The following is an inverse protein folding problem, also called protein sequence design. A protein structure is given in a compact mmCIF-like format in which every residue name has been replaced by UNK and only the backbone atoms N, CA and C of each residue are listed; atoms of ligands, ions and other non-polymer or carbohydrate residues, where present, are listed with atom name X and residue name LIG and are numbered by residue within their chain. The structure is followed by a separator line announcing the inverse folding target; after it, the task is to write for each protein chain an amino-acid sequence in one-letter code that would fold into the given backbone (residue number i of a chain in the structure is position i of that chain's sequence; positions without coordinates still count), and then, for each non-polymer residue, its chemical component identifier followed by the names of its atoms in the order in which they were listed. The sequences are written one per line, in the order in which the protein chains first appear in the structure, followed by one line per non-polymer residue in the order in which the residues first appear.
data_IF_908419770555
#
_entry.id   IF_908419770555
#
_cell.length_a   1.000
_cell.length_b   1.000
_cell.length_c   1.000
_cell.angle_alpha   90.00
_cell.angle_beta   90.00
_cell.angle_gamma   90.00
#
_symmetry.space_group_name_H-M   'P 1'
#
loop_
_entity.id
_entity.type
_entity.pdbx_description
1 polymer ?
#
# COMPACT_ATOMS: atom_id res chain seq x y z
N UNK A 1 5.96 -38.76 4.15
CA UNK A 1 6.08 -37.22 4.05
C UNK A 1 5.19 -37.25 2.55
N UNK A 2 4.60 -38.00 2.20
CA UNK A 2 3.84 -37.54 1.02
C UNK A 2 2.50 -37.62 0.67
N UNK A 3 1.91 -37.20 2.03
CA UNK A 3 0.46 -36.58 2.47
C UNK A 3 0.62 -35.11 2.68
N UNK A 4 1.24 -34.79 2.60
CA UNK A 4 1.60 -33.05 3.08
C UNK A 4 1.49 -32.39 1.65
N UNK A 5 2.30 -33.00 0.41
CA UNK A 5 2.13 -32.15 -1.09
C UNK A 5 1.09 -31.73 -1.33
N UNK A 6 0.15 -32.98 -0.96
CA UNK A 6 -1.47 -33.33 -1.75
C UNK A 6 -2.10 -31.96 -1.32
N UNK A 7 -2.09 -31.63 -0.17
CA UNK A 7 -2.85 -30.38 0.47
C UNK A 7 -2.37 -28.95 -0.22
N UNK A 8 -1.46 -28.81 -0.35
CA UNK A 8 -1.04 -27.15 -0.85
C UNK A 8 -1.32 -27.24 -2.59
N UNK A 9 -1.36 -28.24 -3.13
CA UNK A 9 -2.63 -27.84 -4.61
C UNK A 9 -3.49 -28.03 -4.14
N UNK A 10 -4.67 -27.58 -3.28
CA UNK A 10 -5.90 -28.38 -3.69
C UNK A 10 -6.81 -26.50 -2.81
N UNK A 11 -6.15 -26.14 -2.25
CA UNK A 11 -6.31 -24.65 -1.69
C UNK A 11 -6.10 -23.20 -2.38
N UNK A 12 -5.56 -23.52 -3.69
CA UNK A 12 -5.89 -22.40 -4.64
C UNK A 12 -6.91 -22.41 -5.76
N UNK A 13 -8.32 -23.46 -5.25
CA UNK A 13 -9.22 -23.27 -6.64
C UNK A 13 -10.26 -22.82 -5.47
N UNK A 14 -10.34 -21.77 -4.63
CA UNK A 14 -11.61 -21.19 -4.19
C UNK A 14 -11.41 -19.58 -5.22
N UNK A 15 -11.65 -20.30 -6.70
CA UNK A 15 -12.28 -19.14 -7.84
C UNK A 15 -13.39 -18.69 -7.17
N UNK A 16 -12.97 -17.56 -6.70
CA UNK A 16 -14.28 -16.56 -6.57
C UNK A 16 -14.37 -16.01 -7.88
N UNK A 17 -15.92 -16.29 -8.53
CA UNK A 17 -16.46 -15.90 -9.95
C UNK A 17 -16.09 -14.10 -9.61
N UNK A 18 -14.77 -13.79 -10.40
CA UNK A 18 -14.97 -12.32 -10.49
C UNK A 18 -15.28 -12.16 -12.13
N UNK A 19 -16.80 -11.21 -11.54
CA UNK A 19 -17.07 -10.81 -13.09
C UNK A 19 -16.39 -10.21 -13.85
N UNK A 20 -16.77 -10.23 -15.01
CA UNK A 20 -14.92 -9.96 -15.77
C UNK A 20 -15.39 -8.34 -16.41
N UNK A 21 -14.48 -7.21 -15.96
CA UNK A 21 -14.68 -6.11 -16.75
C UNK A 21 -15.03 -6.60 -18.15
N UNK A 22 -15.95 -6.15 -18.54
CA UNK A 22 -16.61 -5.95 -20.01
C UNK A 22 -15.51 -5.20 -20.77
N UNK A 23 -15.64 -5.31 -22.01
CA UNK A 23 -14.91 -4.44 -22.75
C UNK A 23 -15.25 -2.85 -22.48
N UNK A 24 -13.98 -2.61 -22.63
CA UNK A 24 -13.69 -0.55 -22.09
C UNK A 24 -15.20 -0.20 -23.28
N UNK A 25 -16.18 1.03 -22.82
CA UNK A 25 -16.57 1.77 -23.46
C UNK A 25 -16.32 2.89 -24.41
N UNK A 26 -16.65 2.99 -25.50
CA UNK A 26 -16.11 3.98 -26.25
C UNK A 26 -15.85 5.22 -24.94
N UNK A 27 -14.33 5.62 -25.46
CA UNK A 27 -14.15 6.86 -24.66
C UNK A 27 -13.59 6.65 -23.42
N UNK A 28 -13.85 5.18 -23.11
CA UNK A 28 -13.00 5.26 -21.42
C UNK A 28 -11.68 5.36 -21.36
N UNK A 29 -10.99 5.67 -20.35
CA UNK A 29 -10.01 6.22 -19.62
C UNK A 29 -8.55 5.29 -20.47
N UNK A 30 -7.35 5.93 -20.81
CA UNK A 30 -6.02 4.61 -21.43
C UNK A 30 -5.92 3.77 -20.46
N UNK A 31 -6.27 3.25 -19.51
CA UNK A 31 -5.97 2.55 -18.36
C UNK A 31 -6.96 1.75 -18.02
N UNK A 32 -7.98 1.20 -18.73
CA UNK A 32 -9.30 0.66 -18.86
C UNK A 32 -8.69 -0.58 -20.00
N UNK A 33 -8.72 -1.47 -20.00
CA UNK A 33 -8.73 -2.60 -20.90
C UNK A 33 -9.50 -3.68 -21.06
N UNK A 34 -9.88 -4.46 -22.30
CA UNK A 34 -10.81 -5.54 -21.94
C UNK A 34 -10.21 -6.70 -21.36
N UNK A 35 -11.43 -6.83 -20.03
CA UNK A 35 -10.91 -8.01 -18.49
C UNK A 35 -10.21 -7.53 -17.66
N UNK A 36 -9.93 -6.06 -17.29
CA UNK A 36 -8.93 -5.27 -16.98
C UNK A 36 -8.54 -3.89 -16.94
N UNK A 37 -7.26 -3.87 -15.76
CA UNK A 37 -6.61 -2.38 -16.23
C UNK A 37 -4.65 -2.47 -16.52
N UNK A 38 -4.28 -1.20 -17.02
CA UNK A 38 -3.35 -1.39 -17.82
C UNK A 38 -2.53 -0.18 -17.15
N UNK A 39 -0.72 0.04 -16.40
CA UNK A 39 -0.26 1.36 -16.81
C UNK A 39 -0.70 1.97 -18.17
N UNK A 40 -0.67 3.29 -18.08
CA UNK A 40 -0.66 4.02 -19.24
C UNK A 40 0.72 4.66 -19.83
N UNK A 41 2.02 4.52 -19.29
CA UNK A 41 3.41 4.51 -18.97
C UNK A 41 3.81 3.02 -19.51
N UNK A 42 4.59 3.14 -20.28
CA UNK A 42 5.20 1.63 -20.74
C UNK A 42 7.11 1.84 -20.79
N UNK A 43 6.99 2.46 -20.07
CA UNK A 43 8.61 3.17 -19.68
C UNK A 43 9.42 1.91 -19.18
N UNK A 44 8.69 1.32 -18.06
CA UNK A 44 8.98 -0.04 -17.49
C UNK A 44 7.86 -1.42 -17.93
N UNK A 45 8.54 -1.91 -18.61
CA UNK A 45 8.16 -2.77 -19.21
C UNK A 45 7.93 -4.35 -18.20
N UNK A 46 7.28 -4.94 -17.93
CA UNK A 46 7.37 -6.41 -16.99
C UNK A 46 8.51 -7.30 -17.12
N UNK A 47 8.99 -7.77 -16.18
CA UNK A 47 9.60 -9.00 -16.72
C UNK A 47 8.66 -10.34 -17.19
N UNK A 48 9.60 -11.17 -17.88
CA UNK A 48 8.70 -12.29 -18.87
C UNK A 48 8.14 -12.57 -17.53
N UNK A 49 7.12 -13.88 -17.66
CA UNK A 49 5.82 -14.63 -17.02
C UNK A 49 6.93 -15.34 -16.26
N UNK A 50 8.32 -16.25 -17.17
CA UNK A 50 9.00 -17.29 -16.99
C UNK A 50 10.18 -16.65 -15.77
N UNK A 51 10.27 -15.61 -15.73
CA UNK A 51 11.48 -14.79 -14.88
C UNK A 51 10.53 -14.73 -13.57
N UNK A 52 9.47 -14.08 -13.57
CA UNK A 52 8.61 -13.80 -12.54
C UNK A 52 8.22 -15.15 -11.78
N UNK A 53 8.37 -16.24 -12.32
CA UNK A 53 7.61 -17.28 -11.77
C UNK A 53 8.87 -17.83 -10.92
N UNK A 54 9.80 -18.10 -11.73
CA UNK A 54 11.26 -18.31 -10.82
C UNK A 54 11.72 -17.41 -9.31
N UNK A 55 11.92 -16.05 -9.90
CA UNK A 55 11.36 -15.27 -8.69
C UNK A 55 10.49 -15.42 -7.74
N UNK A 56 8.82 -15.49 -7.85
CA UNK A 56 7.98 -15.76 -6.83
C UNK A 56 8.58 -17.32 -6.25
N UNK A 57 9.29 -18.66 -6.97
CA UNK A 57 9.59 -19.67 -6.59
C UNK A 57 10.75 -19.60 -5.54
N UNK A 58 11.81 -18.53 -5.91
CA UNK A 58 13.01 -18.26 -5.14
C UNK A 58 12.21 -17.78 -3.72
N UNK A 59 12.09 -16.91 -3.71
CA UNK A 59 11.34 -16.06 -2.34
C UNK A 59 10.75 -17.17 -1.47
N UNK A 60 9.52 -18.15 -2.04
CA UNK A 60 9.30 -19.38 -1.58
C UNK A 60 10.15 -19.74 -0.60
N UNK A 61 11.43 -20.44 -1.61
CA UNK A 61 12.06 -21.33 -0.93
C UNK A 61 12.70 -20.52 -0.01
N UNK A 62 13.44 -19.54 0.36
CA UNK A 62 13.99 -18.42 0.62
C UNK A 62 13.50 -18.12 2.21
N UNK A 63 12.07 -18.02 1.95
CA UNK A 63 11.19 -17.98 3.32
C UNK A 63 11.18 -19.21 4.18
N UNK A 64 11.23 -20.03 3.64
CA UNK A 64 11.05 -21.42 3.86
C UNK A 64 12.53 -22.44 4.81
N UNK A 65 13.71 -22.04 3.81
CA UNK A 65 14.71 -22.42 4.26
C UNK A 65 16.20 -21.58 4.40
N UNK A 66 16.03 -20.25 4.50
CA UNK A 66 17.04 -19.20 4.30
C UNK A 66 15.98 -17.94 5.03
N UNK A 67 15.52 -17.70 6.09
CA UNK A 67 14.42 -16.49 6.52
C UNK A 67 15.07 -15.92 6.54
N UNK A 68 15.37 -14.77 6.63
CA UNK A 68 15.66 -12.94 6.59
C UNK A 68 14.97 -12.83 8.04
N UNK A 69 15.60 -12.11 8.82
CA UNK A 69 14.88 -11.07 10.05
C UNK A 69 15.53 -9.55 10.23
N UNK A 70 15.19 -8.80 11.01
CA UNK A 70 15.45 -7.61 11.03
C UNK A 70 14.62 -7.39 11.74
N UNK A 71 15.37 -6.74 13.38
CA UNK A 71 14.58 -5.71 14.04
C UNK A 71 14.32 -4.26 14.14
N UNK A 72 13.16 -3.59 13.83
CA UNK A 72 13.33 -2.98 13.52
C UNK A 72 13.03 -1.79 15.09
N UNK A 73 13.56 -0.70 14.85
CA UNK A 73 12.97 0.47 16.31
C UNK A 73 11.73 0.33 16.17
N UNK A 74 11.30 0.38 17.47
CA UNK A 74 9.58 0.55 17.92
C UNK A 74 9.48 1.34 19.00
N UNK A 75 8.58 1.80 19.19
CA UNK A 75 7.83 2.57 20.33
C UNK A 75 6.53 2.41 20.68
N UNK A 76 6.75 1.62 22.07
CA UNK A 76 5.00 1.46 22.65
C UNK A 76 4.07 2.60 22.28
N UNK A 77 2.96 2.10 21.83
CA UNK A 77 1.86 3.02 21.36
C UNK A 77 0.57 2.53 21.83
N UNK A 78 -0.04 2.56 22.90
CA UNK A 78 -0.85 1.79 23.62
C UNK A 78 -2.51 2.58 23.02
N UNK A 79 -1.97 3.31 22.11
CA UNK A 79 -3.41 4.40 21.59
C UNK A 79 -4.11 5.59 21.90
N UNK A 80 -3.69 5.58 23.76
CA UNK A 80 -4.51 6.45 23.74
C UNK A 80 -4.69 7.85 23.89
N UNK A 81 -2.96 8.42 23.19
CA UNK A 81 -3.18 9.44 22.97
C UNK A 81 -3.90 9.66 21.90
N UNK A 82 -3.96 8.94 20.88
CA UNK A 82 -4.72 8.19 19.24
C UNK A 82 -6.10 8.67 19.59
N UNK A 83 -6.50 8.22 20.43
CA UNK A 83 -8.36 8.14 20.75
C UNK A 83 -8.48 9.20 21.50
N UNK A 84 -7.65 10.40 22.22
CA UNK A 84 -7.82 11.71 22.63
C UNK A 84 -7.93 12.71 21.67
N UNK A 85 -6.81 12.18 20.61
CA UNK A 85 -6.67 13.69 19.36
C UNK A 85 -7.90 13.93 19.00
N UNK A 86 -8.27 15.21 18.74
CA UNK A 86 -9.57 15.93 17.99
C UNK A 86 -9.10 17.18 17.18
N UNK A 87 -8.02 17.33 17.44
CA UNK A 87 -7.42 18.67 16.67
C UNK A 87 -5.99 18.54 15.92
N UNK A 88 -5.34 17.91 16.49
CA UNK A 88 -4.03 17.59 15.62
C UNK A 88 -3.58 16.89 14.59
N UNK A 89 -3.26 17.79 13.22
CA UNK A 89 -3.22 16.55 11.96
C UNK A 89 -2.21 15.76 12.52
N UNK A 90 -1.99 13.86 12.82
CA UNK A 90 -0.90 13.43 13.03
C UNK A 90 -0.72 11.67 12.33
N UNK A 91 0.18 11.46 12.23
CA UNK A 91 0.40 10.17 11.60
C UNK A 91 1.11 9.27 12.38
N UNK A 92 0.46 8.41 12.27
CA UNK A 92 1.02 6.98 13.21
C UNK A 92 1.18 5.77 12.35
N UNK A 93 2.76 5.78 12.12
CA UNK A 93 3.10 4.24 11.54
C UNK A 93 3.14 3.10 11.73
N UNK A 94 1.84 2.38 11.44
CA UNK A 94 1.40 0.71 12.03
C UNK A 94 2.53 -0.12 11.83
N UNK A 95 2.94 -0.50 9.95
CA UNK A 95 3.93 -1.04 9.47
C UNK A 95 3.73 -0.72 7.92
N UNK A 96 4.60 -1.26 7.39
CA UNK A 96 4.50 -1.22 5.73
C UNK A 96 3.98 -0.23 4.91
N UNK A 97 2.47 -0.15 4.41
CA UNK A 97 1.97 0.94 4.15
C UNK A 97 0.53 0.94 4.96
N UNK A 98 0.46 0.39 6.24
CA UNK A 98 -0.38 0.76 7.15
C UNK A 98 -0.29 2.07 7.77
N UNK A 99 -0.71 3.39 7.59
CA UNK A 99 -0.95 4.68 7.99
C UNK A 99 -2.54 4.55 8.84
N UNK A 100 -2.40 5.21 10.21
CA UNK A 100 -3.16 5.78 11.08
C UNK A 100 -3.15 7.15 10.86
N UNK A 101 -4.11 7.69 9.67
CA UNK A 101 -3.73 9.12 9.88
C UNK A 101 -4.96 10.35 10.25
N UNK A 102 -4.49 10.94 11.26
CA UNK A 102 -5.85 11.79 11.89
C UNK A 102 -5.69 13.15 11.81
N UNK A 103 -6.99 13.45 10.89
CA UNK A 103 -6.76 15.20 10.25
C UNK A 103 -8.41 15.43 10.33
N UNK A 104 -8.50 17.03 10.75
CA UNK A 104 -9.71 17.53 10.97
C UNK A 104 -10.77 16.69 11.69
N UNK A 105 -10.26 15.76 12.68
CA UNK A 105 -11.17 14.89 13.50
C UNK A 105 -11.30 13.54 13.05
N UNK A 106 -11.20 13.38 11.81
CA UNK A 106 -11.47 11.98 10.76
C UNK A 106 -10.04 10.93 11.33
N UNK A 107 -10.47 10.12 11.27
CA UNK A 107 -9.08 9.04 11.16
C UNK A 107 -9.83 7.84 10.03
N UNK A 108 -8.50 7.92 9.28
CA UNK A 108 -8.51 7.36 8.00
C UNK A 108 -7.33 5.95 8.14
N UNK A 109 -7.70 4.97 7.50
CA UNK A 109 -6.03 3.87 7.61
C UNK A 109 -6.16 3.63 6.34
N UNK A 110 -4.96 4.02 6.02
CA UNK A 110 -4.14 3.15 4.76
C UNK A 110 -4.06 1.46 4.48
N UNK A 111 -4.42 0.96 3.84
CA UNK A 111 -3.67 -0.12 3.28
C UNK A 111 -3.74 -1.10 4.36
N UNK A 112 -4.71 -1.44 5.09
CA UNK A 112 -4.34 -2.14 6.72
C UNK A 112 -4.16 -3.38 7.00
N UNK A 113 -2.70 -3.92 7.33
CA UNK A 113 -3.01 -4.99 7.67
C UNK A 113 -1.81 -5.33 8.65
N UNK A 114 -2.51 -6.44 9.60
CA UNK A 114 -2.45 -6.90 11.01
C UNK A 114 -1.78 -8.38 11.20
N UNK A 115 -2.53 -8.93 9.88
CA UNK A 115 -1.80 -10.40 10.01
C UNK A 115 -0.56 -10.97 10.02
N UNK A 116 -0.26 -12.19 10.33
CA UNK A 116 1.71 -12.57 10.69
C UNK A 116 1.72 -12.90 9.16
N UNK A 117 1.47 -12.48 8.01
CA UNK A 117 1.56 -12.95 6.52
C UNK A 117 1.24 -12.12 5.48
N UNK A 118 2.03 -12.06 4.74
CA UNK A 118 1.18 -11.22 3.52
C UNK A 118 0.99 -12.28 2.73
N UNK A 119 -0.22 -13.20 2.62
CA UNK A 119 -0.39 -14.45 2.45
C UNK A 119 -2.18 -14.95 2.59
N UNK A 120 -2.01 -15.62 1.40
CA UNK A 120 -4.01 -16.34 1.23
C UNK A 120 -3.45 -17.20 2.11
N UNK A 121 -2.99 -17.81 3.18
CA UNK A 121 -2.88 -19.02 4.15
C UNK A 121 -2.00 -18.42 4.81
N UNK A 122 -2.50 -19.40 6.18
CA UNK A 122 -1.33 -18.84 7.28
C UNK A 122 -0.60 -19.27 7.56
N UNK A 123 0.01 -20.38 7.34
CA UNK A 123 1.09 -21.63 7.38
C UNK A 123 2.14 -21.52 6.05
N UNK A 124 2.05 -20.99 5.11
CA UNK A 124 2.99 -20.14 4.05
C UNK A 124 3.32 -18.73 3.70
N UNK A 125 4.16 -18.29 2.89
CA UNK A 125 4.37 -17.25 2.32
C UNK A 125 4.52 -16.12 3.30
N UNK A 126 4.84 -14.97 2.84
CA UNK A 126 6.09 -13.56 3.97
C UNK A 126 5.04 -13.19 4.69
N UNK A 127 6.46 -13.59 5.78
CA UNK A 127 6.21 -13.05 7.49
C UNK A 127 6.30 -11.87 7.85
N UNK A 128 5.46 -11.57 8.71
CA UNK A 128 5.52 -10.26 8.95
C UNK A 128 7.31 -10.67 10.05
N UNK A 129 7.99 -9.52 9.78
CA UNK A 129 9.44 -9.50 10.69
C UNK A 129 9.18 -8.94 11.70
N UNK A 130 8.63 -7.78 12.21
CA UNK A 130 7.82 -6.99 13.11
C UNK A 130 6.62 -7.19 13.38
N UNK A 131 6.11 -7.20 14.51
CA UNK A 131 4.55 -6.81 15.27
C UNK A 131 4.94 -5.78 14.98
N UNK A 132 3.26 -5.47 14.54
CA UNK A 132 2.01 -4.02 14.44
C UNK A 132 2.37 -3.00 15.35
N UNK A 133 3.56 -1.72 14.92
CA UNK A 133 3.68 -0.77 15.99
C UNK A 133 2.33 -0.04 16.99
N UNK A 134 1.56 -0.53 16.71
CA UNK A 134 -0.30 0.26 17.12
C UNK A 134 -1.13 -1.62 17.33
N UNK A 135 -1.09 -2.06 18.28
CA UNK A 135 -1.90 -2.99 18.26
C UNK A 135 -3.65 -2.95 17.80
N UNK A 136 -3.91 -3.54 17.19
CA UNK A 136 -5.65 -3.47 16.28
C UNK A 136 -6.61 -2.81 17.61
N UNK A 137 -6.79 -3.10 18.92
CA UNK A 137 -7.39 -3.13 19.65
C UNK A 137 -6.76 -1.88 20.73
N UNK A 138 -5.92 -1.03 20.58
CA UNK A 138 -5.52 0.46 20.77
C UNK A 138 -6.16 1.08 19.44
N UNK A 139 -6.38 0.72 17.96
CA UNK A 139 -7.05 1.85 17.50
C UNK A 139 -8.21 2.89 17.79
N UNK A 140 -8.06 4.13 17.48
CA UNK A 140 -8.91 5.04 17.47
C UNK A 140 -10.47 4.46 16.24
N UNK A 141 -11.45 5.08 16.80
CA UNK A 141 -12.72 4.14 16.21
C UNK A 141 -12.21 5.28 14.78
N UNK A 142 -11.97 4.53 13.55
CA UNK A 142 -12.18 4.35 12.21
C UNK A 142 -12.75 4.89 11.26
N UNK A 143 -12.80 5.69 10.53
CA UNK A 143 -14.15 6.43 9.75
C UNK A 143 -13.93 6.16 8.43
N UNK A 144 -12.50 5.86 8.05
CA UNK A 144 -12.00 5.84 6.61
C UNK A 144 -11.09 5.13 6.23
N UNK A 145 -11.22 4.03 5.73
CA UNK A 145 -10.35 3.12 5.03
C UNK A 145 -9.98 3.31 3.34
N UNK A 146 -8.94 3.35 3.58
CA UNK A 146 -8.27 3.43 1.58
C UNK A 146 -7.53 2.65 1.61
N UNK A 147 -7.70 1.66 0.29
CA UNK A 147 -6.79 0.62 -0.26
C UNK A 147 -6.53 1.10 -1.63
N UNK A 148 -4.80 0.95 -1.55
CA UNK A 148 -4.22 0.98 -3.10
C UNK A 148 -4.52 0.09 -3.80
N UNK A 149 -4.71 -1.29 -3.63
CA UNK A 149 -4.52 -2.47 -4.45
C UNK A 149 -4.91 -3.83 -4.46
N UNK A 150 -4.86 -4.84 -4.64
CA UNK A 150 -5.14 -6.00 -4.00
C UNK A 150 -4.31 -7.10 -3.31
N UNK A 151 -3.16 -6.78 -3.47
CA UNK A 151 -2.05 -7.59 -2.97
C UNK A 151 -2.42 -7.79 -1.50
N UNK A 152 -1.61 -8.80 -1.01
CA UNK A 152 -1.72 -9.89 0.05
C UNK A 152 -1.22 -8.81 1.62
N UNK A 153 -0.44 -7.63 1.19
CA UNK A 153 0.31 -7.25 2.27
C UNK A 153 -0.53 -5.59 2.33
N UNK A 154 -1.69 -4.69 1.30
CA UNK A 154 -2.30 -4.60 1.44
C UNK A 154 -3.42 -4.27 1.60
N UNK A 155 -3.92 -5.54 1.12
CA UNK A 155 -5.76 -6.13 1.22
C UNK A 155 -5.76 -7.51 2.14
N UNK A 156 -5.47 -7.04 3.64
CA UNK A 156 -5.55 -8.05 4.82
C UNK A 156 -7.09 -8.68 5.04
N UNK A 157 -7.36 -9.65 4.26
CA UNK A 157 -8.77 -10.19 4.31
C UNK A 157 -9.55 -10.47 6.48
N UNK A 158 -8.42 -10.68 6.82
CA UNK A 158 -8.85 -11.12 8.84
C UNK A 158 -9.27 -9.50 9.08
N UNK A 159 -7.92 -8.68 8.50
CA UNK A 159 -7.80 -6.99 9.33
C UNK A 159 -9.70 -6.77 8.70
N UNK A 160 -9.58 -6.45 7.48
CA UNK A 160 -11.14 -5.54 7.17
C UNK A 160 -11.88 -6.29 7.28
N UNK A 161 -12.30 -7.43 7.64
CA UNK A 161 -13.59 -8.28 8.09
C UNK A 161 -13.55 -7.83 9.31
N UNK A 162 -12.39 -7.58 10.18
CA UNK A 162 -12.16 -7.00 11.24
C UNK A 162 -12.90 -5.72 11.89
N UNK A 163 -12.35 -4.80 10.98
CA UNK A 163 -12.56 -3.79 11.00
C UNK A 163 -13.94 -3.18 10.75
N UNK A 164 -14.06 -3.83 9.46
CA UNK A 164 -15.93 -3.46 9.51
C UNK A 164 -16.40 -3.90 10.32
N UNK A 165 -16.59 -5.01 11.28
CA UNK A 165 -17.18 -5.23 12.15
C UNK A 165 -16.93 -4.64 13.60
N UNK A 166 -16.02 -4.15 13.64
CA UNK A 166 -15.99 -3.41 15.11
C UNK A 166 -16.00 -2.19 14.86
N UNK A 167 -15.47 -1.54 13.32
CA UNK A 167 -15.27 0.06 13.38
C UNK A 167 -16.53 0.52 12.32
N UNK A 168 -17.03 -0.01 11.56
CA UNK A 168 -18.54 -0.03 10.76
C UNK A 168 -17.75 1.53 10.02
N UNK A 169 -16.06 1.16 9.17
CA UNK A 169 -15.69 2.25 8.67
C UNK A 169 -16.21 2.42 7.16
N UNK A 170 -16.05 3.53 6.54
CA UNK A 170 -16.18 3.07 4.79
C UNK A 170 -15.07 3.20 4.29
N UNK A 171 -15.10 2.14 2.99
CA UNK A 171 -14.46 1.85 2.83
C UNK A 171 -14.44 2.62 1.46
N UNK A 172 -12.80 3.30 1.06
CA UNK A 172 -12.57 3.46 -0.29
C UNK A 172 -11.42 2.88 -1.20
N UNK A 173 -11.68 2.31 -2.31
CA UNK A 173 -11.29 1.14 -3.10
C UNK A 173 -11.07 1.51 -4.30
N UNK A 174 -10.40 1.14 -4.98
CA UNK A 174 -9.44 1.22 -6.63
C UNK A 174 -10.97 0.14 -7.17
N UNK A 175 -11.20 0.57 -8.72
CA UNK A 175 -12.36 0.00 -9.58
C UNK A 175 -12.04 -1.87 -9.33
N UNK A 176 -12.95 -2.83 -8.78
CA UNK A 176 -12.87 -3.93 -9.27
C UNK A 176 -12.57 -4.45 -8.40
N UNK A 177 -12.91 -3.53 -6.57
CA UNK A 177 -12.44 -4.25 -5.46
C UNK A 177 -13.64 -4.18 -4.86
N UNK A 178 -14.50 -3.74 -5.30
CA UNK A 178 -15.68 -3.57 -4.17
C UNK A 178 -16.66 -5.18 -4.20
N UNK A 179 -16.89 -5.78 -4.78
CA UNK A 179 -17.86 -6.32 -5.41
C UNK A 179 -17.03 -7.85 -4.74
N UNK A 180 -15.28 -8.02 -4.40
CA UNK A 180 -14.93 -8.38 -4.13
C UNK A 180 -14.78 -8.45 -2.20
N UNK A 181 -14.83 -6.90 -1.57
CA UNK A 181 -15.25 -7.11 -0.48
C UNK A 181 -16.36 -7.51 0.00
N UNK A 182 -17.69 -6.91 -0.82
CA UNK A 182 -19.41 -7.51 -0.62
C UNK A 182 -19.47 -9.00 -1.08
N UNK A 183 -18.93 -9.87 -1.28
CA UNK A 183 -18.30 -11.60 -1.31
C UNK A 183 -17.84 -11.45 0.25
N UNK A 184 -17.33 -10.89 0.97
CA UNK A 184 -16.75 -10.70 2.36
C UNK A 184 -17.51 -10.73 3.53
N UNK A 185 -19.01 -9.95 3.15
CA UNK A 185 -19.95 -9.41 3.51
C UNK A 185 -19.78 -7.89 4.12
N UNK A 186 -18.85 -7.31 3.42
CA UNK A 186 -18.43 -5.77 3.68
C UNK A 186 -19.31 -4.57 2.57
N UNK A 187 -20.41 -4.25 2.73
CA UNK A 187 -21.18 -3.53 1.92
C UNK A 187 -21.00 -1.82 1.84
N UNK A 188 -20.00 -1.04 3.10
CA UNK A 188 -20.00 0.20 2.83
C UNK A 188 -18.84 0.50 2.32
N UNK A 189 -18.79 -0.11 0.74
CA UNK A 189 -17.84 0.27 -0.39
C UNK A 189 -17.87 0.94 -1.54
N UNK A 190 -17.13 2.02 -1.38
CA UNK A 190 -17.10 2.78 -2.49
C UNK A 190 -16.22 2.52 -3.24
N UNK A 191 -16.32 2.61 -4.87
CA UNK A 191 -15.43 2.46 -5.61
C UNK A 191 -14.68 3.26 -6.61
N UNK A 192 -13.69 3.65 -6.96
CA UNK A 192 -13.12 5.32 -7.35
C UNK A 192 -11.90 4.83 -8.88
N UNK A 193 -12.81 5.52 -9.79
CA UNK A 193 -11.32 5.25 -10.98
C UNK A 193 -9.99 6.68 -10.69
N UNK A 194 -9.32 6.28 -11.43
CA UNK A 194 -8.08 7.00 -11.37
C UNK A 194 -8.86 8.90 -11.57
N UNK A 195 -8.33 9.58 -10.64
CA UNK A 195 -9.06 11.32 -10.57
C UNK A 195 -10.31 10.96 -9.76
N UNK A 196 -10.88 10.40 -9.78
CA UNK A 196 -12.37 10.31 -9.02
C UNK A 196 -12.09 10.41 -7.53
N UNK A 197 -12.87 12.02 -7.12
CA UNK A 197 -12.93 12.02 -5.58
C UNK A 197 -13.94 11.92 -4.30
N UNK A 198 -14.01 11.78 -3.42
CA UNK A 198 -15.16 11.37 -2.74
C UNK A 198 -14.94 12.83 -1.34
N UNK A 199 -15.76 13.52 -1.13
CA UNK A 199 -16.08 13.86 0.59
C UNK A 199 -16.73 12.98 1.10
N UNK A 200 -15.62 12.73 2.29
CA UNK A 200 -16.40 11.69 3.58
C UNK A 200 -16.28 13.09 4.68
N UNK A 201 -16.88 12.97 5.84
CA UNK A 201 -16.68 13.62 6.92
C UNK A 201 -15.87 15.08 6.98
N UNK A 202 -16.28 15.93 5.73
CA UNK A 202 -15.38 17.14 5.36
C UNK A 202 -13.83 16.74 4.75
N UNK A 203 -13.57 15.70 4.67
CA UNK A 203 -11.84 15.14 3.84
C UNK A 203 -12.66 14.99 2.73
N UNK A 204 -11.78 15.65 1.25
CA UNK A 204 -11.78 15.08 0.10
C UNK A 204 -10.75 14.09 -0.21
N UNK A 205 -11.32 12.61 -0.41
CA UNK A 205 -10.17 11.54 -0.48
C UNK A 205 -10.51 11.69 -2.04
N UNK A 206 -9.07 11.66 -2.83
CA UNK A 206 -9.14 11.31 -4.43
C UNK A 206 -7.80 10.11 -4.39
N UNK A 207 -8.75 9.45 -5.71
CA UNK A 207 -8.16 7.94 -6.02
C UNK A 207 -7.03 8.61 -7.33
N UNK A 208 -5.68 8.44 -6.98
CA UNK A 208 -4.56 8.73 -7.82
C UNK A 208 -3.78 7.61 -8.82
N UNK A 209 -3.07 7.97 -9.91
CA UNK A 209 -2.93 7.26 -10.66
C UNK A 209 -1.45 6.35 -9.86
N UNK A 210 -1.12 4.88 -10.00
CA UNK A 210 -0.29 4.64 -9.53
C UNK A 210 0.58 3.39 -11.01
N UNK A 211 1.87 3.75 -11.13
CA UNK A 211 2.41 2.44 -11.82
C UNK A 211 2.47 0.71 -11.34
N UNK A 212 1.75 0.53 -11.27
CA UNK A 212 1.96 -1.06 -10.53
C UNK A 212 1.11 -2.54 -11.15
N UNK A 213 0.92 -3.39 -10.41
CA UNK A 213 -0.20 -4.23 -10.82
C UNK A 213 -1.53 -4.72 -9.95
N UNK A 214 -2.36 -5.01 -10.35
CA UNK A 214 -3.16 -6.04 -9.15
C UNK A 214 -3.30 -7.67 -9.45
N UNK A 215 -3.09 -8.65 -8.65
CA UNK A 215 -3.53 -10.08 -8.40
C UNK A 215 -3.56 -10.57 -7.62
N UNK A 216 -4.95 -11.40 -7.03
CA UNK A 216 -4.24 -12.29 -6.21
C UNK A 216 -4.31 -13.80 -6.13
N UNK A 217 -4.25 -14.30 -7.24
CA UNK A 217 -4.61 -15.35 -8.03
C UNK A 217 -3.77 -15.56 -9.21
N UNK A 218 -3.34 -16.97 -10.04
CA UNK A 218 -2.61 -16.29 -11.13
C UNK A 218 -3.44 -16.38 -12.03
N UNK A 219 -4.99 -16.23 -11.67
CA UNK A 219 -5.28 -15.81 -13.38
C UNK A 219 -6.63 -14.55 -13.07
N UNK A 220 -6.29 -13.78 -12.28
CA UNK A 220 -6.68 -12.27 -12.22
C UNK A 220 -5.93 -11.40 -12.18
N UNK A 221 -4.48 -11.45 -12.57
CA UNK A 221 -3.77 -10.23 -12.93
C UNK A 221 -4.74 -8.77 -13.52
N UNK A 222 -4.59 -8.27 -13.23
CA UNK A 222 -4.78 -6.48 -13.74
C UNK A 222 -6.46 -6.47 -13.63
N UNK A 223 -6.99 -7.57 -13.11
CA UNK A 223 -8.71 -7.52 -13.11
C UNK A 223 -9.30 -6.17 -12.00
N UNK A 224 -8.30 -5.93 -11.35
CA UNK A 224 -8.59 -4.42 -10.46
C UNK A 224 -7.66 -3.40 -10.07
N UNK A 225 -8.11 -2.95 -10.27
CA UNK A 225 -6.98 -1.21 -10.41
C UNK A 225 -6.26 -1.24 -9.14
N UNK A 226 -5.45 -0.15 -9.27
CA UNK A 226 -4.21 -0.18 -8.06
C UNK A 226 -4.50 1.54 -8.21
N UNK A 227 -4.24 1.91 -7.39
CA UNK A 227 -4.20 3.70 -7.06
C UNK A 227 -2.94 3.88 -6.13
N UNK A 228 -2.44 5.00 -5.92
CA UNK A 228 -2.55 6.12 -5.05
C UNK A 228 -3.87 6.86 -4.03
N UNK A 229 -3.52 7.37 -3.49
CA UNK A 229 -4.98 8.47 -2.41
C UNK A 229 -3.91 9.65 -2.26
N UNK A 230 -4.79 10.42 -2.30
CA UNK A 230 -4.61 11.90 -1.67
C UNK A 230 -5.62 12.22 -0.39
N UNK A 231 -5.54 13.02 0.67
CA UNK A 231 -6.86 13.46 1.66
C UNK A 231 -6.19 14.69 1.83
N UNK A 232 -7.44 15.54 1.56
CA UNK A 232 -7.00 16.42 1.84
C UNK A 232 -8.34 17.05 2.58
N UNK A 233 -7.91 17.70 3.69
CA UNK A 233 -8.61 18.21 4.73
C UNK A 233 -8.52 20.27 4.72
N UNK A 234 -8.71 20.93 5.49
CA UNK A 234 -8.79 22.13 5.86
C UNK A 234 -8.10 22.98 5.35
N UNK A 235 -6.66 22.55 6.22
CA UNK A 235 -5.67 22.94 6.15
C UNK A 235 -4.22 22.18 5.90
N UNK A 236 -4.73 20.95 5.77
CA UNK A 236 -3.49 19.95 5.15
C UNK A 236 -3.71 18.78 4.22
N UNK A 237 -2.91 18.68 3.47
CA UNK A 237 -2.91 17.45 2.82
C UNK A 237 -1.95 16.46 2.60
N UNK A 238 -2.68 15.21 2.44
CA UNK A 238 -1.64 14.16 2.42
C UNK A 238 -1.59 13.43 1.11
N UNK A 239 -0.23 12.89 0.67
CA UNK A 239 -0.50 12.45 -0.62
C UNK A 239 0.13 10.45 0.11
N UNK A 240 -0.67 9.82 -0.48
CA UNK A 240 -0.37 8.06 -0.23
C UNK A 240 -0.20 7.69 -1.59
N UNK A 241 0.82 6.81 -1.84
CA UNK A 241 1.42 7.16 -3.26
C UNK A 241 0.63 5.30 -3.04
N UNK A 242 0.41 4.19 -2.43
CA UNK A 242 0.26 3.17 -2.26
C UNK A 242 1.85 2.43 -3.09
N UNK A 243 1.47 1.25 -4.03
CA UNK A 243 2.54 0.83 -4.75
C UNK A 243 2.96 1.08 -6.21
N UNK A 244 3.75 1.85 -6.29
CA UNK A 244 4.62 2.39 -7.53
C UNK A 244 5.83 2.39 -7.82
N UNK A 245 6.16 2.32 -9.49
CA UNK A 245 7.25 2.56 -10.01
C UNK A 245 7.27 4.56 -9.78
N UNK A 246 8.82 5.01 -10.36
CA UNK A 246 8.82 5.96 -10.67
C UNK A 246 8.26 6.44 -12.15
N UNK A 247 7.32 7.40 -12.30
CA UNK A 247 6.65 7.63 -13.78
C UNK A 247 6.63 9.17 -13.59
N UNK A 248 6.46 9.78 -14.78
CA UNK A 248 5.94 11.22 -15.19
C UNK A 248 4.79 11.59 -14.67
N UNK A 249 3.84 10.94 -14.16
CA UNK A 249 2.70 11.37 -13.59
C UNK A 249 2.77 12.37 -12.57
N UNK A 250 3.69 11.78 -11.75
CA UNK A 250 3.67 12.57 -9.76
C UNK A 250 4.09 13.93 -10.55
N UNK A 251 4.07 14.41 -11.31
CA UNK A 251 4.15 15.99 -11.81
C UNK A 251 2.98 16.54 -12.08
N UNK A 252 2.11 15.95 -12.79
CA UNK A 252 0.65 16.22 -12.90
C UNK A 252 -0.24 15.82 -11.59
N UNK A 253 0.09 15.00 -10.90
CA UNK A 253 -0.67 15.00 -8.88
C UNK A 253 0.23 16.20 -8.12
N UNK A 254 1.19 16.28 -8.74
CA UNK A 254 1.84 17.92 -7.82
C UNK A 254 1.25 19.47 -8.38
N UNK A 255 0.82 19.49 -9.58
CA UNK A 255 0.19 20.53 -10.14
C UNK A 255 -1.62 20.36 -10.08
N UNK A 256 -2.10 19.25 -9.92
CA UNK A 256 -3.47 19.12 -10.09
C UNK A 256 -4.19 19.44 -8.61
N UNK A 257 -3.24 18.47 -7.72
CA UNK A 257 -3.89 18.18 -5.85
C UNK A 257 -2.98 18.81 -4.83
N UNK A 258 -1.33 19.64 -5.63
CA UNK A 258 -0.56 19.68 -4.60
C UNK A 258 -0.27 20.63 -4.53
N UNK A 259 0.21 21.94 -3.26
CA UNK A 259 0.99 20.82 -2.50
C UNK A 259 0.74 20.51 -2.01
N UNK A 260 1.59 18.88 -1.28
CA UNK A 260 1.17 18.34 -0.12
C UNK A 260 1.98 18.52 1.44
N UNK A 261 1.02 18.62 2.42
CA UNK A 261 2.09 18.85 3.49
C UNK A 261 3.04 17.57 3.82
N UNK A 262 2.63 16.43 3.46
CA UNK A 262 3.03 15.06 3.89
C UNK A 262 2.72 13.74 2.89
N UNK A 263 3.85 13.29 2.15
CA UNK A 263 3.97 12.98 1.33
C UNK A 263 4.16 10.94 1.52
N UNK A 264 3.50 9.76 1.84
CA UNK A 264 4.03 9.12 2.13
C UNK A 264 4.29 8.31 1.35
N UNK A 265 5.38 7.62 1.03
CA UNK A 265 6.35 6.72 -0.38
C UNK A 265 7.12 5.31 -0.12
N UNK A 266 6.67 4.68 -0.79
CA UNK A 266 7.45 3.15 -0.66
C UNK A 266 9.12 3.45 -0.95
N UNK A 267 9.92 3.14 0.11
CA UNK A 267 11.25 3.09 -0.39
C UNK A 267 11.87 1.69 -0.39
N UNK A 268 10.71 0.24 -0.60
CA UNK A 268 11.45 -1.23 -0.16
C UNK A 268 10.77 -2.06 -1.90
N UNK A 269 11.26 -3.28 -1.51
CA UNK A 269 10.99 -3.62 -2.65
C UNK A 269 11.48 -3.55 -4.19
N UNK A 270 12.37 -3.35 -4.44
CA UNK A 270 13.25 -2.39 -5.42
C UNK A 270 14.38 -3.51 -6.07
N UNK A 271 14.85 -4.37 -5.67
CA UNK A 271 15.52 -6.15 -6.10
C UNK A 271 14.80 -7.13 -6.36
N UNK A 272 15.58 -7.63 -7.40
CA UNK A 272 16.30 -7.33 -8.43
C UNK A 272 15.32 -6.52 -9.54
N UNK A 273 16.31 -5.50 -10.01
CA UNK A 273 15.50 -4.59 -10.74
C UNK A 273 14.76 -4.63 -11.94
N UNK A 274 15.07 -5.77 -12.67
CA UNK A 274 14.35 -6.52 -13.79
C UNK A 274 13.32 -6.91 -13.28
N UNK A 275 12.71 -7.22 -12.37
CA UNK A 275 11.44 -7.82 -11.37
C UNK A 275 10.92 -6.26 -10.84
N UNK A 276 11.31 -5.64 -9.83
CA UNK A 276 10.98 -5.32 -9.41
C UNK A 276 10.51 -3.37 -9.90
N UNK A 277 11.80 -2.95 -10.46
CA UNK A 277 11.25 -1.82 -11.14
C UNK A 277 10.00 -1.66 -11.85
N UNK A 278 9.58 -2.33 -12.85
CA UNK A 278 7.97 -2.15 -13.14
C UNK A 278 7.06 -1.26 -11.98
N UNK A 279 7.47 -1.71 -10.96
CA UNK A 279 5.90 -1.87 -9.70
C UNK A 279 6.31 -0.94 -8.66
N UNK A 280 7.66 -0.90 -8.47
CA UNK A 280 8.47 -0.17 -6.91
C UNK A 280 9.15 0.70 -7.26
N UNK A 281 9.11 2.03 -6.65
CA UNK A 281 10.20 2.84 -6.64
C UNK A 281 11.57 2.72 -5.42
N UNK A 282 13.07 3.16 -6.19
CA UNK A 282 13.53 3.09 -5.72
C UNK A 282 13.66 4.17 -4.07
N UNK A 283 14.40 4.17 -3.36
CA UNK A 283 14.58 5.74 -2.18
C UNK A 283 15.20 6.57 -2.79
N UNK A 284 16.00 6.60 -3.90
CA UNK A 284 16.67 7.54 -4.26
C UNK A 284 14.95 8.26 -5.58
N UNK A 285 14.84 7.15 -5.66
CA UNK A 285 13.06 7.17 -6.78
C UNK A 285 11.93 8.03 -6.23
N UNK A 286 11.92 7.45 -4.75
CA UNK A 286 10.79 8.41 -3.99
C UNK A 286 11.17 9.27 -3.48
N UNK A 287 12.59 10.02 -3.36
CA UNK A 287 12.42 11.16 -2.76
C UNK A 287 12.19 12.31 -4.28
N UNK A 288 12.63 11.69 -5.51
CA UNK A 288 12.02 12.15 -6.56
C UNK A 288 10.36 12.46 -6.59
N UNK A 289 10.01 11.28 -6.23
CA UNK A 289 8.28 11.82 -6.39
C UNK A 289 7.92 12.52 -5.33
N UNK A 290 8.49 12.69 -4.18
CA UNK A 290 8.13 13.91 -3.36
C UNK A 290 8.33 15.18 -3.69
N UNK A 291 9.56 15.07 -4.24
CA UNK A 291 9.56 16.60 -5.16
C UNK A 291 8.72 16.55 -6.35
N UNK A 292 8.44 15.48 -7.31
CA UNK A 292 7.24 16.40 -8.10
C UNK A 292 6.18 16.02 -7.69
N UNK A 293 5.24 15.71 -6.63
CA UNK A 293 4.22 15.98 -6.16
C UNK A 293 4.09 17.15 -5.16
N UNK A 294 5.25 18.14 -5.08
CA UNK A 294 5.51 19.21 -4.87
C UNK A 294 5.36 18.42 -2.74
N UNK A 295 5.81 17.81 -2.06
CA UNK A 295 5.47 17.35 -1.31
C UNK A 295 6.62 18.08 -0.26
N UNK A 296 5.50 18.91 0.77
CA UNK A 296 6.46 19.45 1.90
C UNK A 296 7.75 18.24 3.14
N UNK A 297 7.19 17.53 2.88
CA UNK A 297 7.73 16.37 3.75
C UNK A 297 7.42 14.92 3.14
N UNK A 298 8.27 14.22 3.22
CA UNK A 298 8.17 12.55 3.10
C UNK A 298 8.28 12.06 4.09
N UNK A 299 6.83 10.82 4.13
CA UNK A 299 7.37 9.68 4.95
C UNK A 299 7.58 8.22 4.24
N UNK A 300 8.91 7.83 4.52
CA UNK A 300 9.04 6.38 4.54
C UNK A 300 8.33 5.33 4.92
N UNK A 301 7.72 4.84 3.95
CA UNK A 301 6.49 3.28 3.89
C UNK A 301 7.02 2.45 3.05
N UNK A 302 6.73 1.06 3.04
CA UNK A 302 6.50 -0.60 2.65
C UNK A 302 7.96 -0.78 2.79
N UNK A 303 8.41 -0.92 3.86
CA UNK A 303 9.84 -1.40 4.09
C UNK A 303 10.25 -2.35 5.73
N UNK A 304 10.79 -2.87 5.82
CA UNK A 304 11.15 -3.59 7.04
C UNK A 304 9.94 -4.48 7.60
N UNK A 305 8.59 -4.63 6.80
CA UNK A 305 7.72 -5.09 7.46
C UNK A 305 7.74 -6.81 7.21
N UNK A 306 7.82 -6.78 5.82
CA UNK A 306 7.64 -7.97 5.10
C UNK A 306 9.03 -8.21 4.09
N UNK A 307 9.51 -9.53 3.85
CA UNK A 307 10.77 -9.83 3.57
C UNK A 307 10.00 -10.30 1.88
N UNK A 308 9.85 -9.23 0.83
CA UNK A 308 9.02 -9.03 -0.69
C UNK A 308 10.21 -9.51 -1.61
N UNK A 309 11.54 -9.16 -0.96
CA UNK A 309 12.63 -8.59 -2.13
C UNK A 309 13.83 -8.90 -1.96
N UNK A 310 14.81 -9.21 -2.63
CA UNK A 310 16.69 -9.49 -2.42
C UNK A 310 17.31 -8.15 -2.07
N UNK A 311 16.49 -7.13 -1.62
CA UNK A 311 17.66 -6.34 -1.15
C UNK A 311 18.03 -6.26 0.46
N UNK A 312 19.18 -6.12 1.14
CA UNK A 312 19.37 -6.12 2.49
C UNK A 312 17.99 -5.25 2.96
N UNK A 313 17.48 -5.73 4.58
CA UNK A 313 16.35 -5.53 5.11
C UNK A 313 16.22 -3.64 5.57
N UNK A 314 17.61 -3.98 6.12
CA UNK A 314 17.73 -2.55 6.77
C UNK A 314 18.57 -1.33 5.37
N UNK A 315 18.80 -1.53 4.65
CA UNK A 315 19.12 -0.74 3.74
C UNK A 315 18.12 0.31 3.00
N UNK A 316 16.97 0.28 2.85
CA UNK A 316 16.17 1.17 2.11
C UNK A 316 16.35 2.62 2.76
N UNK A 317 16.06 2.70 4.48
CA UNK A 317 16.45 3.80 4.80
C UNK A 317 17.67 4.59 5.04
N UNK A 318 18.62 3.64 4.49
CA UNK A 318 20.12 4.22 4.50
C UNK A 318 20.45 4.54 2.87
N UNK A 319 19.97 4.20 2.14
CA UNK A 319 19.96 4.77 0.84
C UNK A 319 19.11 5.68 0.51
N UNK A 320 18.01 5.96 1.30
CA UNK A 320 17.11 7.31 1.32
C UNK A 320 18.00 8.71 2.21
N UNK A 321 18.56 8.13 3.15
CA UNK A 321 19.58 8.95 3.71
C UNK A 321 20.39 9.54 3.01
N UNK A 322 21.12 8.97 2.26
CA UNK A 322 22.38 8.83 1.48
C UNK A 322 21.73 10.25 0.33
N UNK A 323 20.58 9.80 -0.59
CA UNK A 323 20.36 10.70 -1.57
C UNK A 323 19.76 12.20 -0.45
N UNK A 324 19.23 12.17 0.87
CA UNK A 324 18.52 13.06 0.70
C UNK A 324 19.73 14.40 1.22
N UNK A 325 21.10 13.70 1.81
CA UNK A 325 22.12 14.52 1.95
C UNK A 325 22.59 14.85 0.54
N UNK A 326 22.83 13.78 -0.54
CA UNK A 326 23.31 14.79 -1.86
C UNK A 326 22.47 15.30 -2.47
N UNK A 327 21.22 15.43 -2.18
CA UNK A 327 19.71 16.63 -2.15
C UNK A 327 19.86 17.90 -1.73
N UNK A 328 20.86 17.82 -1.03
CA UNK A 328 20.95 19.09 0.30
C UNK A 328 19.75 18.72 0.76
N UNK A 329 18.35 18.32 1.22
CA UNK A 329 17.54 18.55 2.12
C UNK A 329 17.69 18.38 3.38
N UNK A 330 17.03 19.01 3.97
CA UNK A 330 17.16 19.53 5.27
C UNK A 330 16.71 17.64 6.44
N UNK A 331 17.05 17.53 7.37
CA UNK A 331 16.33 16.31 8.06
C UNK A 331 15.22 15.99 8.16
N UNK A 332 14.50 17.19 8.80
CA UNK A 332 13.09 17.10 8.85
C UNK A 332 12.24 17.14 7.53
N UNK A 333 12.89 17.30 5.94
CA UNK A 333 12.04 16.78 5.38
C UNK A 333 11.78 15.76 4.64
N UNK A 334 12.21 14.58 5.68
CA UNK A 334 12.25 12.86 5.01
C UNK A 334 12.49 12.11 6.39
N UNK A 335 11.14 11.53 6.48
CA UNK A 335 10.67 10.93 7.95
C UNK A 335 10.86 9.52 7.71
N UNK A 336 11.93 8.95 8.63
CA UNK A 336 11.78 7.11 8.71
C UNK A 336 11.17 7.23 10.12
N UNK A 337 10.02 6.48 10.35
CA UNK A 337 9.88 6.48 11.81
C UNK A 337 9.80 5.08 12.04
N UNK A 338 9.38 5.15 13.46
CA UNK A 338 9.61 3.59 14.51
C UNK A 338 8.22 3.12 14.21
N UNK A 339 8.23 1.59 14.42
CA UNK A 339 6.93 1.29 14.45
C UNK A 339 5.86 1.73 15.85
N UNK A 340 5.05 2.16 15.30
CA UNK A 340 4.25 2.97 16.23
C UNK A 340 4.89 4.70 16.45
N UNK A 341 5.20 4.61 16.24
CA UNK A 341 5.87 6.41 16.43
C UNK A 341 4.24 6.98 15.66
N UNK A 342 4.18 8.26 16.86
CA UNK A 342 3.44 9.00 15.98
C UNK A 342 4.08 11.01 15.38
N UNK A 343 3.87 11.23 14.86
CA UNK A 343 4.29 12.57 14.62
C UNK A 343 2.97 13.38 14.13
N UNK A 344 3.26 14.80 14.24
CA UNK A 344 2.25 15.67 14.06
C UNK A 344 2.64 16.54 12.95
N UNK A 345 2.20 16.97 11.83
CA UNK A 345 2.55 17.39 10.44
C UNK A 345 1.97 18.81 9.84
#
# INVERSE_FOLDING_TARGET
MTRTIGAVLGVLLLAGCAAGVGEPKPGAPAHHRRGGFANVDASHPHASGWTRWTFFLSRVLAAIFAPRSVTLPAVENDGAALRANREFPTVTWVGHSTLLVQLDGVNVLTDPQWSPRASPVSFAGPRRLNEPGLAFEALPPIHVVVISQDHYDHLDVDTVKRLAATHHPRFLVPLGIKEWLAALGITDVEELDWWDARDVRGLTLTCVPAQHFSGRTFWDRNRRLWSGWTVAGRTKRLFFAGDTAYYGAFREMGQRLGPFDLAAIPIGAYLPPEIMKAGHTTPEEALQVMLDVRGARMLAIHWGTFDLAEEPLAEPPERLERERQRLGLEPDRVWVLKHGETRQW
#
